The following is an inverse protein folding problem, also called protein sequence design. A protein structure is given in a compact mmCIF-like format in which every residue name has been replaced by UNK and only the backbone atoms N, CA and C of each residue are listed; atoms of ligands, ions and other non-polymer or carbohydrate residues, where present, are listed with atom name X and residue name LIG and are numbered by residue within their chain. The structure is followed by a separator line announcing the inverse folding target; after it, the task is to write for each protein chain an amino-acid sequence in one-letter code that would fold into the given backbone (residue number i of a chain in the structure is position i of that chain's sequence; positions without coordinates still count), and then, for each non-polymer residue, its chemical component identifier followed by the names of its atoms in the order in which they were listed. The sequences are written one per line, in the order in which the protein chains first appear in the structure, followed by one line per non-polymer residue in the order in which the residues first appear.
data_IF_597967674903
#
_entry.id   IF_597967674903
#
_cell.length_a   1.000
_cell.length_b   1.000
_cell.length_c   1.000
_cell.angle_alpha   90.00
_cell.angle_beta   90.00
_cell.angle_gamma   90.00
#
_symmetry.space_group_name_H-M   'P 1'
#
loop_
_entity.id
_entity.type
_entity.pdbx_description
1 polymer ?
#
# COMPACT_ATOMS: atom_id res chain seq x y z
N UNK A 1 -12.38 2.02 -7.33
CA UNK A 1 -13.41 1.68 -7.10
C UNK A 1 -14.58 2.22 -6.51
N UNK A 2 -15.87 2.42 -6.99
CA UNK A 2 -16.59 3.73 -6.60
C UNK A 2 -17.02 3.36 -4.99
N UNK A 3 -17.02 4.27 -4.27
CA UNK A 3 -16.74 3.72 -2.84
C UNK A 3 -17.98 4.90 -2.20
N UNK A 4 -19.04 5.28 -2.92
CA UNK A 4 -20.11 6.02 -2.53
C UNK A 4 -21.07 5.20 -1.35
N UNK A 5 -21.31 4.06 -1.69
CA UNK A 5 -22.09 3.45 -0.46
C UNK A 5 -21.00 3.51 0.58
N UNK A 6 -19.89 3.14 0.62
CA UNK A 6 -19.12 2.90 2.29
C UNK A 6 -19.46 4.87 2.34
N UNK A 7 -19.42 5.67 2.27
CA UNK A 7 -18.94 7.10 2.51
C UNK A 7 -20.30 7.91 3.04
N UNK A 8 -21.39 7.02 2.10
CA UNK A 8 -22.79 7.80 2.64
C UNK A 8 -23.07 7.12 4.23
N UNK A 9 -22.71 5.62 3.94
CA UNK A 9 -22.77 4.86 5.49
C UNK A 9 -21.81 5.55 6.71
N UNK A 10 -20.49 5.94 6.52
CA UNK A 10 -19.66 6.34 7.10
C UNK A 10 -20.33 7.68 7.92
N UNK A 11 -20.71 8.59 6.61
CA UNK A 11 -20.85 9.96 7.01
C UNK A 11 -22.40 10.13 7.86
N UNK A 12 -22.85 9.27 7.90
CA UNK A 12 -24.42 8.78 8.07
C UNK A 12 -24.10 8.56 10.07
N UNK A 13 -23.04 7.44 9.98
CA UNK A 13 -22.24 7.16 11.52
C UNK A 13 -21.85 8.59 12.04
N UNK A 14 -21.02 9.18 11.84
CA UNK A 14 -20.03 10.02 12.38
C UNK A 14 -21.29 11.23 12.66
N UNK A 15 -22.26 11.21 11.97
CA UNK A 15 -23.36 12.68 12.53
C UNK A 15 -24.51 11.91 12.92
N UNK A 16 -23.97 10.69 14.09
CA UNK A 16 -24.59 9.65 14.95
C UNK A 16 -26.46 9.52 13.95
N UNK A 17 -26.52 9.44 12.72
CA UNK A 17 -28.02 9.53 12.12
C UNK A 17 -27.98 8.05 12.14
N UNK A 18 -29.51 7.81 12.15
CA UNK A 18 -30.19 6.92 11.61
C UNK A 18 -30.33 6.32 9.83
N UNK A 19 -30.79 5.48 9.67
CA UNK A 19 -30.93 5.48 8.30
C UNK A 19 -32.25 6.17 7.63
N UNK A 20 -33.35 6.22 8.61
CA UNK A 20 -35.03 6.55 8.63
C UNK A 20 -34.50 8.45 8.99
N UNK A 21 -33.36 8.88 9.71
CA UNK A 21 -33.10 10.18 9.54
C UNK A 21 -32.62 10.64 8.15
N UNK A 22 -32.00 9.95 7.76
CA UNK A 22 -30.95 10.67 6.16
C UNK A 22 -32.60 10.32 5.34
N UNK A 23 -32.99 9.61 5.20
CA UNK A 23 -34.48 9.25 4.54
C UNK A 23 -35.36 10.30 4.92
N UNK A 24 -35.69 11.27 5.59
CA UNK A 24 -36.48 11.76 6.02
C UNK A 24 -36.24 13.35 5.37
N UNK A 25 -34.45 13.31 5.88
CA UNK A 25 -34.59 14.42 5.57
C UNK A 25 -34.23 14.87 3.94
N UNK A 26 -33.93 13.65 3.06
CA UNK A 26 -33.72 13.66 1.58
C UNK A 26 -35.07 13.53 1.08
N UNK A 27 -36.45 13.12 1.55
CA UNK A 27 -37.84 12.51 1.30
C UNK A 27 -37.99 11.50 0.49
N UNK A 28 -36.89 10.51 1.04
CA UNK A 28 -37.00 8.84 0.51
C UNK A 28 -37.94 8.06 0.96
N UNK A 29 -37.58 7.11 0.64
CA UNK A 29 -38.01 5.49 1.98
C UNK A 29 -37.00 5.22 2.55
N UNK A 30 -36.60 4.51 4.13
CA UNK A 30 -35.53 4.15 5.14
C UNK A 30 -34.84 2.89 3.99
N UNK A 31 -35.90 2.45 3.56
CA UNK A 31 -35.07 1.12 2.39
C UNK A 31 -34.09 1.41 1.18
N UNK A 32 -34.81 3.07 0.55
CA UNK A 32 -33.93 3.43 -0.78
C UNK A 32 -32.22 3.28 0.30
N UNK A 33 -31.90 4.44 1.41
CA UNK A 33 -30.79 4.69 2.02
C UNK A 33 -30.35 3.03 2.37
N UNK A 34 -30.97 2.52 3.00
CA UNK A 34 -30.49 0.58 3.18
C UNK A 34 -29.77 0.11 1.80
N UNK A 35 -30.54 -0.04 0.63
CA UNK A 35 -30.08 -0.34 -0.52
C UNK A 35 -28.79 1.04 -1.27
N UNK A 36 -28.36 1.82 -0.81
CA UNK A 36 -27.34 2.35 -1.43
C UNK A 36 -26.36 2.23 -0.60
N UNK A 37 -26.54 2.10 0.94
CA UNK A 37 -25.11 1.41 1.95
C UNK A 37 -24.71 0.43 1.67
N UNK A 38 -25.67 -0.41 0.60
CA UNK A 38 -25.38 -2.03 0.15
C UNK A 38 -24.96 -2.07 -1.22
N UNK A 39 -24.98 -1.21 -1.73
CA UNK A 39 -24.35 -1.17 -3.00
C UNK A 39 -25.17 -1.83 -4.00
N UNK A 40 -27.15 -2.15 -3.69
CA UNK A 40 -27.93 -2.68 -4.81
C UNK A 40 -28.26 -1.73 -5.60
N UNK A 41 -28.30 -0.41 -4.99
CA UNK A 41 -28.62 1.19 -6.30
C UNK A 41 -27.80 1.87 -5.66
N UNK A 42 -28.07 2.57 -6.94
CA UNK A 42 -27.30 4.38 -6.58
C UNK A 42 -28.25 5.34 -5.98
N UNK A 43 -27.91 6.47 -5.28
CA UNK A 43 -28.78 7.93 -5.20
C UNK A 43 -28.75 8.68 -6.46
N UNK A 44 -29.52 8.98 -6.83
CA UNK A 44 -29.80 10.01 -8.34
C UNK A 44 -29.34 11.09 -7.96
N UNK A 45 -27.99 11.48 -9.28
CA UNK A 45 -27.45 12.78 -9.02
C UNK A 45 -27.85 13.90 -8.95
N UNK A 46 -28.88 13.69 -8.85
CA UNK A 46 -29.63 15.26 -8.11
C UNK A 46 -29.57 15.48 -6.45
N UNK A 47 -29.95 14.16 -5.96
CA UNK A 47 -30.02 13.85 -4.37
C UNK A 47 -27.67 14.45 -3.92
N UNK A 48 -27.04 13.92 -4.58
CA UNK A 48 -25.57 13.95 -3.97
C UNK A 48 -25.56 15.95 -3.59
N UNK A 49 -26.12 16.84 -3.63
CA UNK A 49 -25.79 18.08 -3.39
C UNK A 49 -26.69 17.81 -1.74
N UNK A 50 -27.62 17.39 -1.66
CA UNK A 50 -28.59 17.22 -0.63
C UNK A 50 -28.11 16.43 0.74
N UNK A 51 -27.53 15.24 -0.28
CA UNK A 51 -26.74 14.23 0.68
C UNK A 51 -25.88 14.93 1.33
N UNK A 52 -24.53 15.67 0.17
CA UNK A 52 -22.94 16.50 1.11
C UNK A 52 -23.67 17.62 1.93
N UNK A 53 -24.70 18.14 1.55
CA UNK A 53 -24.76 18.88 2.67
C UNK A 53 -25.86 18.15 4.34
N UNK A 54 -26.16 17.76 3.93
CA UNK A 54 -26.73 16.71 4.85
C UNK A 54 -25.69 16.24 6.03
N UNK A 55 -24.64 15.90 5.63
CA UNK A 55 -23.58 15.28 5.96
C UNK A 55 -21.81 16.50 6.55
N UNK A 56 -22.57 17.80 6.00
CA UNK A 56 -21.92 18.65 6.18
C UNK A 56 -20.12 18.91 5.55
N UNK A 57 -20.15 17.73 4.25
CA UNK A 57 -18.91 17.42 3.08
C UNK A 57 -18.71 18.12 2.02
N UNK A 58 -18.28 17.98 1.17
CA UNK A 58 -18.63 18.10 -0.27
C UNK A 58 -18.67 17.19 -1.13
N UNK A 59 -19.44 17.32 -2.10
CA UNK A 59 -20.16 16.34 -3.21
C UNK A 59 -18.74 15.86 -3.56
N UNK A 60 -17.69 16.19 -4.17
CA UNK A 60 -16.19 15.02 -4.01
C UNK A 60 -15.68 14.24 -3.18
N UNK A 61 -16.02 15.15 -1.76
CA UNK A 61 -15.39 14.04 -0.38
C UNK A 61 -17.09 12.79 -0.66
N UNK A 62 -18.17 13.24 -0.61
CA UNK A 62 -19.07 12.23 -0.93
C UNK A 62 -19.00 11.13 -2.08
N UNK A 63 -17.85 11.55 -2.71
CA UNK A 63 -17.91 10.16 -4.35
C UNK A 63 -16.49 10.15 -3.76
N UNK A 64 -15.57 10.06 -2.59
CA UNK A 64 -14.50 9.68 -2.13
C UNK A 64 -13.70 9.98 -3.46
N UNK A 65 -13.66 11.36 -4.08
CA UNK A 65 -13.19 12.14 -4.78
C UNK A 65 -11.07 12.12 -4.67
N UNK A 66 -11.48 12.51 -3.21
CA UNK A 66 -10.03 13.02 -2.23
C UNK A 66 -9.31 11.63 -2.25
N UNK A 67 -10.05 10.52 -1.99
CA UNK A 67 -9.08 8.78 -1.79
C UNK A 67 -9.19 8.42 -3.36
N UNK A 68 -9.59 8.68 -4.12
CA UNK A 68 -9.29 8.22 -5.60
C UNK A 68 -7.79 9.10 -6.03
N UNK A 69 -8.05 10.77 -6.33
CA UNK A 69 -7.14 11.39 -6.43
C UNK A 69 -5.47 11.04 -5.67
N UNK A 70 -5.76 10.28 -4.47
CA UNK A 70 -4.81 10.04 -3.70
C UNK A 70 -4.07 8.53 -3.92
N UNK A 71 -4.63 7.86 -4.23
CA UNK A 71 -4.75 6.35 -5.29
C UNK A 71 -4.01 6.79 -6.36
N UNK A 72 -4.28 7.36 -7.02
CA UNK A 72 -3.68 7.76 -8.32
C UNK A 72 -2.65 8.21 -8.22
N UNK A 73 -2.32 9.11 -7.37
CA UNK A 73 -0.78 10.01 -6.90
C UNK A 73 0.03 8.63 -6.78
N UNK A 74 -0.10 8.43 -5.66
CA UNK A 74 0.56 6.99 -5.11
C UNK A 74 0.82 6.16 -6.05
N UNK A 75 -0.12 5.94 -6.93
CA UNK A 75 -0.04 4.95 -8.20
C UNK A 75 1.46 5.30 -9.39
N UNK A 76 1.20 6.53 -9.44
CA UNK A 76 2.01 7.52 -9.82
C UNK A 76 3.16 7.28 -9.74
N UNK A 77 3.89 7.20 -8.59
CA UNK A 77 4.89 7.62 -7.22
C UNK A 77 5.53 5.96 -7.89
N UNK A 78 4.66 4.86 -8.18
CA UNK A 78 5.07 3.50 -7.89
C UNK A 78 5.49 3.22 -9.70
N UNK A 79 4.77 3.67 -10.34
CA UNK A 79 5.20 3.61 -12.08
C UNK A 79 6.42 4.44 -11.97
N UNK A 80 6.75 5.57 -11.57
CA UNK A 80 8.16 6.26 -12.18
C UNK A 80 9.02 5.57 -11.84
N UNK A 81 9.16 5.12 -10.34
CA UNK A 81 10.19 4.15 -9.56
C UNK A 81 10.25 3.10 -10.19
N UNK A 82 9.20 2.22 -10.41
CA UNK A 82 9.74 1.13 -11.43
C UNK A 82 10.25 0.85 -12.53
N UNK A 83 9.91 2.23 -13.50
CA UNK A 83 10.82 2.60 -14.62
C UNK A 83 12.25 3.49 -14.36
N UNK A 84 12.39 3.46 -13.49
CA UNK A 84 13.76 3.96 -12.44
C UNK A 84 14.37 2.20 -12.15
N UNK A 85 13.69 1.66 -11.79
CA UNK A 85 14.57 0.39 -11.36
C UNK A 85 14.60 -0.27 -12.24
N UNK A 86 13.78 -0.81 -13.69
CA UNK A 86 14.29 -1.41 -14.76
C UNK A 86 15.22 -0.87 -15.73
N UNK A 87 15.49 0.25 -15.41
CA UNK A 87 16.70 1.21 -15.63
C UNK A 87 18.05 0.95 -14.95
N UNK A 88 17.87 0.54 -14.23
CA UNK A 88 19.01 0.41 -13.13
C UNK A 88 19.45 1.47 -12.50
N UNK A 89 18.51 2.33 -12.48
CA UNK A 89 19.14 3.91 -12.24
C UNK A 89 18.75 4.18 -10.49
N UNK A 90 19.23 3.72 -9.87
CA UNK A 90 18.64 3.27 -8.27
C UNK A 90 18.53 4.12 -7.59
N UNK A 91 19.65 5.59 -7.82
CA UNK A 91 18.81 6.80 -7.26
C UNK A 91 18.32 7.51 -7.68
N UNK A 92 17.89 7.48 -8.94
CA UNK A 92 16.47 7.91 -9.32
C UNK A 92 15.47 7.36 -8.45
N UNK A 93 14.92 6.47 -8.74
CA UNK A 93 13.95 5.40 -7.78
C UNK A 93 13.99 5.53 -6.12
N UNK A 94 15.35 6.04 -5.72
CA UNK A 94 15.11 6.17 -4.30
C UNK A 94 15.18 7.98 -4.25
N UNK A 95 15.38 8.57 -4.76
CA UNK A 95 14.68 9.86 -4.88
C UNK A 95 13.18 10.43 -4.95
N UNK A 96 12.84 9.39 -6.14
CA UNK A 96 11.66 9.05 -6.14
C UNK A 96 10.57 8.99 -4.87
N UNK A 97 11.09 7.75 -4.40
CA UNK A 97 10.52 7.68 -2.82
C UNK A 97 10.10 8.13 -1.51
N UNK A 98 11.98 8.95 -1.86
CA UNK A 98 12.07 9.80 -0.73
C UNK A 98 11.12 11.68 -0.81
N UNK A 99 11.06 11.25 -2.24
CA UNK A 99 10.23 12.92 -2.34
C UNK A 99 8.39 12.58 -1.87
N UNK A 100 8.35 10.96 -2.05
CA UNK A 100 6.82 10.90 -1.76
C UNK A 100 6.50 10.97 -0.35
N UNK A 101 7.40 10.25 0.59
CA UNK A 101 7.83 9.98 1.63
C UNK A 101 8.00 11.55 2.37
N UNK A 102 7.89 12.70 1.72
CA UNK A 102 7.86 13.87 2.32
C UNK A 102 6.16 13.91 2.37
N UNK A 103 5.27 13.70 1.55
CA UNK A 103 3.53 13.68 1.43
C UNK A 103 3.30 12.70 2.52
N UNK A 104 3.43 11.33 2.61
CA UNK A 104 3.18 10.35 2.85
C UNK A 104 4.08 9.65 3.90
N UNK A 105 4.45 10.39 4.95
CA UNK A 105 6.00 9.65 5.86
C UNK A 105 5.94 8.62 6.29
N UNK A 106 4.47 8.14 6.28
CA UNK A 106 4.24 6.74 7.44
C UNK A 106 4.12 5.39 6.75
N UNK A 107 4.01 5.67 4.74
CA UNK A 107 3.62 4.99 3.66
C UNK A 107 4.24 3.79 4.03
N UNK A 108 3.82 2.57 4.46
CA UNK A 108 4.52 1.64 4.53
C UNK A 108 5.00 0.92 3.62
N UNK A 109 4.36 0.33 2.47
CA UNK A 109 4.66 0.29 1.17
C UNK A 109 5.66 1.15 0.33
N UNK A 110 5.76 2.20 0.39
CA UNK A 110 6.74 3.53 -0.41
C UNK A 110 7.94 2.83 0.93
N UNK A 111 7.76 2.98 1.70
CA UNK A 111 9.07 2.82 3.17
C UNK A 111 9.48 1.27 2.42
N UNK A 112 8.94 0.53 2.36
CA UNK A 112 9.29 -0.89 2.03
C UNK A 112 10.01 -0.72 0.64
N UNK A 113 9.76 -0.26 -0.54
CA UNK A 113 10.22 -0.15 -1.58
C UNK A 113 11.54 0.57 -1.83
N UNK A 114 11.24 1.86 -0.77
CA UNK A 114 12.55 2.52 -0.62
C UNK A 114 13.67 2.04 -0.21
N UNK A 115 13.43 1.01 1.18
CA UNK A 115 14.52 -0.09 1.39
C UNK A 115 14.97 -1.15 0.58
N UNK A 116 14.12 -1.66 -0.54
CA UNK A 116 14.40 -2.11 -1.62
C UNK A 116 15.57 -1.47 -2.47
N UNK A 117 15.17 -0.64 -2.68
CA UNK A 117 15.93 0.47 -3.50
C UNK A 117 17.24 0.70 -2.95
N UNK A 118 17.19 1.09 -1.94
CA UNK A 118 18.66 1.45 -0.88
C UNK A 118 19.42 -0.05 -1.30
N UNK A 119 18.73 -1.08 -0.68
CA UNK A 119 19.50 -2.66 -1.25
C UNK A 119 20.17 -3.04 -2.44
N UNK A 120 19.25 -2.41 -3.27
CA UNK A 120 19.89 -2.40 -4.27
C UNK A 120 20.86 -1.97 -5.37
N UNK A 121 20.64 -0.22 -4.72
CA UNK A 121 21.93 0.89 -5.07
C UNK A 121 23.10 0.37 -4.10
N UNK A 122 22.93 -0.20 -3.28
CA UNK A 122 23.76 -0.30 -2.13
C UNK A 122 24.99 -0.95 -1.74
N UNK A 123 25.72 -0.56 -0.86
CA UNK A 123 26.82 -0.61 -0.05
C UNK A 123 26.73 -0.23 1.42
N UNK A 124 27.14 -0.89 2.24
CA UNK A 124 27.00 -0.45 3.81
C UNK A 124 26.30 0.29 4.25
N UNK A 125 26.75 1.78 4.65
CA UNK A 125 25.40 2.48 5.13
C UNK A 125 23.85 2.40 4.64
N UNK A 126 23.75 2.66 3.26
CA UNK A 126 22.40 2.14 2.56
C UNK A 126 21.68 0.69 2.89
N UNK A 127 22.35 -0.27 2.95
CA UNK A 127 22.36 -1.60 3.37
C UNK A 127 21.48 -1.69 5.04
N UNK A 128 22.32 -1.03 5.47
CA UNK A 128 22.28 -0.01 7.44
C UNK A 128 21.04 0.44 7.49
N UNK A 129 20.77 1.18 6.96
CA UNK A 129 19.70 2.19 6.48
C UNK A 129 17.93 1.32 5.98
N UNK A 130 18.38 0.69 4.90
CA UNK A 130 17.21 -0.08 4.12
C UNK A 130 16.80 -1.06 5.19
N UNK A 131 18.09 -1.83 6.21
CA UNK A 131 16.82 -3.16 7.21
C UNK A 131 16.71 -2.41 8.58
N UNK A 132 17.03 -0.45 8.86
CA UNK A 132 16.30 0.04 9.84
C UNK A 132 14.84 -0.04 9.45
N UNK A 133 14.73 0.47 8.15
CA UNK A 133 13.30 0.68 7.74
C UNK A 133 12.79 -0.03 7.48
N UNK A 134 12.84 -1.97 7.03
CA UNK A 134 12.10 -3.11 7.12
C UNK A 134 11.83 -3.22 8.63
N UNK A 135 12.49 -3.40 9.18
CA UNK A 135 12.57 -3.48 10.37
C UNK A 135 11.26 -2.67 11.66
N UNK A 136 11.38 -1.12 11.26
CA UNK A 136 10.15 -0.61 11.71
C UNK A 136 9.00 -0.69 10.83
N UNK A 137 9.05 -1.26 9.60
CA UNK A 137 7.72 -1.04 9.30
C UNK A 137 7.45 -2.97 9.98
N UNK A 138 8.12 -3.68 10.25
CA UNK A 138 8.01 -4.93 10.66
C UNK A 138 7.12 -4.44 12.58
N UNK A 139 7.53 -3.89 13.06
CA UNK A 139 7.26 -3.17 14.34
C UNK A 139 5.69 -2.81 14.06
N UNK A 140 5.34 -2.07 13.47
CA UNK A 140 4.09 -1.34 13.01
C UNK A 140 2.70 -2.67 12.61
N UNK A 141 1.73 -2.06 13.04
CA UNK A 141 0.22 -2.38 12.77
C UNK A 141 -0.17 -2.47 11.78
N UNK A 142 1.16 -2.93 10.46
CA UNK A 142 0.47 -2.66 9.00
C UNK A 142 0.15 -4.27 8.87
N UNK A 143 -0.98 -4.71 7.40
CA UNK A 143 -1.32 -5.43 7.16
C UNK A 143 -0.41 -6.12 6.76
N UNK A 144 -0.91 -7.94 7.11
CA UNK A 144 0.19 -9.11 6.66
C UNK A 144 1.04 -8.72 5.89
N UNK A 145 0.15 -8.82 4.55
CA UNK A 145 0.99 -8.59 3.13
C UNK A 145 2.38 -7.68 3.20
N UNK A 146 2.25 -6.50 3.80
CA UNK A 146 3.22 -5.84 3.71
C UNK A 146 4.31 -5.59 5.13
N UNK A 147 3.98 -6.58 6.03
CA UNK A 147 5.06 -7.08 6.95
C UNK A 147 5.62 -8.66 6.45
N UNK A 148 5.09 -8.98 5.37
CA UNK A 148 5.75 -10.10 4.58
C UNK A 148 6.69 -9.69 3.26
N UNK A 149 6.29 -8.48 2.96
CA UNK A 149 7.25 -7.80 1.63
C UNK A 149 8.31 -7.31 2.47
N UNK A 150 8.05 -6.66 3.51
CA UNK A 150 8.95 -5.71 4.16
C UNK A 150 10.49 -7.19 4.91
N UNK A 151 10.08 -7.93 5.56
CA UNK A 151 10.21 -9.47 6.05
C UNK A 151 11.66 -10.13 5.00
N UNK A 152 10.75 -10.21 3.58
CA UNK A 152 11.45 -10.56 2.29
C UNK A 152 12.54 -9.66 2.08
N UNK A 153 12.18 -8.21 2.00
CA UNK A 153 13.72 -7.25 1.74
C UNK A 153 14.52 -7.47 2.68
N UNK A 154 14.25 -7.53 4.07
CA UNK A 154 15.44 -7.81 5.34
C UNK A 154 15.89 -8.92 4.76
N UNK A 155 15.46 -10.22 4.40
CA UNK A 155 16.06 -11.08 4.48
C UNK A 155 17.06 -11.04 3.39
N UNK A 156 16.79 -10.64 2.03
CA UNK A 156 18.03 -10.09 1.18
C UNK A 156 19.00 -9.08 1.84
N UNK A 157 18.34 -7.77 2.62
CA UNK A 157 19.30 -7.15 3.13
C UNK A 157 21.09 -8.05 3.89
N UNK A 158 20.33 -8.58 4.68
CA UNK A 158 21.19 -9.36 5.64
C UNK A 158 21.87 -10.12 4.64
N UNK A 159 21.35 -10.86 3.22
CA UNK A 159 22.51 -11.78 2.41
C UNK A 159 23.21 -11.51 1.84
N UNK A 160 23.06 -9.64 1.73
CA UNK A 160 24.09 -8.93 0.89
C UNK A 160 24.92 -8.27 1.79
N UNK A 161 24.73 -7.69 2.84
CA UNK A 161 25.09 -7.94 4.14
C UNK A 161 26.38 -8.94 4.15
N UNK A 162 26.18 -9.87 3.77
CA UNK A 162 26.96 -11.35 4.25
C UNK A 162 26.99 -12.02 5.63
N UNK A 163 25.72 -11.23 6.38
CA UNK A 163 24.87 -12.24 7.43
C UNK A 163 24.21 -13.48 7.07
N UNK A 164 24.40 -14.31 6.82
CA UNK A 164 23.42 -15.52 5.66
C UNK A 164 22.91 -16.29 6.76
N UNK A 165 23.43 -15.76 8.75
CA UNK A 165 22.92 -16.75 9.31
C UNK A 165 21.48 -15.90 9.65
N UNK A 166 21.25 -14.50 9.92
CA UNK A 166 20.10 -13.73 9.89
C UNK A 166 19.49 -13.87 8.76
N UNK A 167 19.58 -13.77 7.35
CA UNK A 167 18.99 -13.79 6.20
C UNK A 167 18.09 -15.20 6.30
N UNK A 168 18.81 -16.38 7.00
CA UNK A 168 17.98 -17.73 7.46
C UNK A 168 17.05 -17.37 7.83
N UNK A 169 17.29 -17.20 9.19
CA UNK A 169 16.95 -16.73 10.24
C UNK A 169 15.15 -16.05 10.04
N UNK A 170 15.57 -14.92 9.41
CA UNK A 170 14.49 -14.18 8.82
C UNK A 170 13.42 -14.65 7.70
N UNK A 171 13.88 -15.73 6.72
CA UNK A 171 13.82 -16.35 5.78
C UNK A 171 12.83 -17.52 6.54
N UNK A 172 12.71 -17.86 7.52
CA UNK A 172 12.22 -18.99 8.56
C UNK A 172 10.56 -18.36 8.70
N UNK A 173 10.42 -17.17 8.98
CA UNK A 173 9.52 -16.41 9.76
C UNK A 173 8.05 -15.92 8.54
N UNK A 174 9.00 -16.22 7.27
CA UNK A 174 8.38 -16.25 5.77
C UNK A 174 7.09 -16.98 6.02
N UNK A 175 5.81 -16.86 5.14
CA UNK A 175 5.02 -17.77 5.40
C UNK A 175 5.07 -19.05 4.26
N UNK A 176 4.31 -20.34 4.43
CA UNK A 176 4.49 -21.43 3.74
C UNK A 176 3.17 -21.17 2.85
N UNK A 177 3.96 -20.43 1.40
CA UNK A 177 3.43 -20.27 0.30
C UNK A 177 4.57 -20.48 -0.45
N UNK A 178 3.98 -21.76 -1.54
CA UNK A 178 4.91 -22.65 -2.67
C UNK A 178 6.00 -21.62 -3.53
N UNK A 179 5.62 -20.81 -3.22
CA UNK A 179 6.35 -19.67 -4.08
C UNK A 179 7.54 -18.61 -3.35
N UNK A 180 7.65 -18.34 -2.11
CA UNK A 180 8.27 -16.95 -1.74
C UNK A 180 9.28 -17.89 -0.90
N UNK A 181 9.05 -18.69 0.20
CA UNK A 181 10.00 -19.38 1.23
C UNK A 181 10.89 -20.24 0.10
N UNK A 182 10.98 -21.31 -0.57
CA UNK A 182 11.59 -21.76 -0.84
C UNK A 182 12.25 -20.83 -2.14
N UNK A 183 11.99 -20.01 -3.14
CA UNK A 183 12.37 -19.64 -3.77
C UNK A 183 13.07 -18.63 -2.88
N UNK A 184 13.48 -17.99 -2.06
CA UNK A 184 14.20 -17.52 -0.89
C UNK A 184 15.11 -18.19 -0.86
N UNK A 185 14.93 -19.37 0.02
CA UNK A 185 15.82 -20.59 0.59
C UNK A 185 16.79 -21.10 -0.56
N UNK A 186 15.98 -21.64 -2.02
CA UNK A 186 16.60 -22.04 -3.31
C UNK A 186 18.20 -20.87 -3.48
N UNK A 187 17.86 -19.33 -3.47
CA UNK A 187 18.52 -18.47 -3.98
C UNK A 187 19.56 -18.04 -2.69
N UNK A 188 19.34 -18.28 -1.43
CA UNK A 188 20.23 -18.59 -0.58
C UNK A 188 21.23 -19.57 -0.36
N UNK A 189 20.93 -20.49 -1.48
CA UNK A 189 21.83 -21.62 -1.06
C UNK A 189 22.83 -22.07 -2.16
N UNK A 190 21.99 -20.60 -3.59
CA UNK A 190 22.90 -20.99 -4.99
C UNK A 190 23.89 -20.05 -4.70
N UNK A 191 23.78 -18.65 -4.23
CA UNK A 191 24.42 -17.71 -4.30
C UNK A 191 24.07 -16.79 -6.12
N UNK A 192 22.99 -17.05 -6.10
CA UNK A 192 22.26 -16.59 -7.55
C UNK A 192 22.01 -15.22 -7.80
N UNK A 193 21.75 -15.18 -8.65
CA UNK A 193 21.72 -13.46 -8.68
C UNK A 193 20.75 -12.97 -8.10
N UNK A 194 20.64 -12.05 -6.80
CA UNK A 194 20.10 -11.56 -6.05
C UNK A 194 19.33 -10.10 -6.26
N UNK A 195 19.68 -9.67 -7.80
CA UNK A 195 19.21 -8.22 -7.81
C UNK A 195 17.76 -8.78 -9.16
N UNK A 196 18.21 -10.20 -9.21
CA UNK A 196 16.32 -10.67 -10.30
C UNK A 196 15.79 -11.11 -9.67
N UNK A 197 16.14 -11.80 -8.92
CA UNK A 197 14.53 -12.01 -7.55
C UNK A 197 14.03 -11.33 -6.97
N UNK A 198 14.40 -9.94 -6.89
CA UNK A 198 13.95 -9.13 -5.97
C UNK A 198 13.07 -8.28 -6.61
N UNK A 199 14.08 -7.87 -8.08
CA UNK A 199 13.40 -7.36 -8.91
C UNK A 199 11.63 -8.04 -8.94
N UNK A 200 11.42 -9.62 -9.24
CA UNK A 200 10.73 -10.37 -9.79
C UNK A 200 9.62 -10.28 -8.75
N UNK A 201 9.95 -9.77 -6.94
CA UNK A 201 9.29 -10.00 -5.95
C UNK A 201 8.65 -8.63 -5.49
N UNK A 202 9.49 -7.64 -6.38
CA UNK A 202 9.00 -6.39 -6.09
C UNK A 202 8.04 -6.09 -7.54
N UNK A 203 8.47 -6.40 -8.27
CA UNK A 203 7.30 -5.87 -9.29
C UNK A 203 6.39 -7.14 -10.08
N UNK A 204 6.50 -8.59 -9.75
CA UNK A 204 5.58 -9.41 -10.04
C UNK A 204 5.82 -9.58 -11.92
N UNK A 205 6.66 -9.30 -12.22
CA UNK A 205 7.43 -9.14 -13.45
C UNK A 205 8.65 -10.70 -13.31
N UNK A 206 8.59 -11.43 -13.99
CA UNK A 206 10.28 -12.41 -14.19
C UNK A 206 10.65 -11.35 -15.76
N UNK A 207 12.17 -11.57 -15.63
CA UNK A 207 13.05 -10.94 -15.97
C UNK A 207 13.53 -11.52 -17.27
#
# INVERSE_FOLDING_TARGET
MFVLNQMIREYRRRQEMTQEDVANALGVAPQTISKWERAETYPDITLLPALANLFGVTTDQLLGMDQLREEHRIGTVYTRAREKLRQKDWDGAIAIYEQALRIWPNDAGILTDLAMALALSGEGAQLTRAALICENVLQSQEPVKLQHTARAALCYIHAKAGDLERALLTARQLPHQRESREVVQAHLHQQSDWDSLIYTLSTGEEI
#
